data_IF_027013565856
#
_entry.id   IF_027013565856
#
_cell.length_a   1.000
_cell.length_b   1.000
_cell.length_c   1.000
_cell.angle_alpha   90.00
_cell.angle_beta   90.00
_cell.angle_gamma   90.00
#
_symmetry.space_group_name_H-M   'P 1'
#
loop_
_entity.id
_entity.type
_entity.pdbx_description
1 polymer ?
#
# COMPACT_ATOMS: atom_id res chain seq x y z
N UNK A 1 -4.34 -23.10 9.93
CA UNK A 1 -3.54 -20.99 9.66
C UNK A 1 -2.49 -21.18 8.71
N UNK A 2 -1.94 -21.09 7.38
CA UNK A 2 -1.25 -20.69 7.23
C UNK A 2 -0.63 -19.19 7.15
N UNK A 3 0.35 -18.44 7.83
CA UNK A 3 0.58 -17.16 7.67
C UNK A 3 1.33 -17.02 6.32
N UNK A 4 0.71 -17.03 4.80
CA UNK A 4 1.74 -16.71 3.77
C UNK A 4 2.30 -15.17 4.07
N UNK A 5 3.62 -15.19 3.86
CA UNK A 5 4.71 -13.95 4.02
C UNK A 5 5.05 -13.89 2.51
N UNK A 6 4.88 -12.65 1.85
CA UNK A 6 4.69 -12.61 0.72
C UNK A 6 6.38 -11.79 0.63
N UNK A 7 7.63 -12.44 0.21
CA UNK A 7 8.61 -11.59 -0.12
C UNK A 7 8.34 -10.49 -1.29
N UNK A 8 8.88 -9.56 -1.05
CA UNK A 8 9.15 -8.44 -2.10
C UNK A 8 10.01 -8.60 -2.09
N UNK A 9 10.86 -8.81 -3.61
CA UNK A 9 12.27 -8.21 -3.97
C UNK A 9 12.75 -7.20 -4.54
N UNK A 10 11.89 -5.94 -4.03
CA UNK A 10 12.44 -4.79 -4.51
C UNK A 10 12.55 -4.14 -2.35
N UNK A 11 12.48 -4.63 -1.84
CA UNK A 11 12.69 -4.30 -0.38
C UNK A 11 13.54 -5.61 0.24
N UNK A 12 14.51 -5.72 0.74
CA UNK A 12 14.97 -6.99 1.15
C UNK A 12 14.33 -7.08 2.89
N UNK A 13 14.62 -6.23 3.26
CA UNK A 13 14.19 -6.17 4.75
C UNK A 13 12.57 -5.69 5.09
N UNK A 14 11.76 -5.50 4.23
CA UNK A 14 10.46 -5.63 5.01
C UNK A 14 9.09 -6.31 4.25
N UNK A 15 8.52 -7.35 4.64
CA UNK A 15 7.78 -7.96 4.57
C UNK A 15 6.42 -8.05 4.43
N UNK A 16 5.35 -8.60 3.43
CA UNK A 16 4.21 -8.40 3.78
C UNK A 16 3.55 -9.65 4.13
N UNK A 17 3.26 -9.85 5.14
CA UNK A 17 2.50 -10.80 5.92
C UNK A 17 0.77 -10.62 5.75
N UNK A 18 0.12 -11.86 5.75
CA UNK A 18 -1.22 -12.24 5.65
C UNK A 18 -1.67 -12.98 6.72
N UNK A 19 -1.92 -12.17 7.47
CA UNK A 19 -3.03 -12.76 8.91
C UNK A 19 -4.20 -12.66 9.36
N UNK A 20 -4.91 -13.94 9.21
CA UNK A 20 -6.58 -13.88 9.67
C UNK A 20 -7.29 -12.50 8.31
N UNK A 21 -6.76 -12.64 7.35
CA UNK A 21 -7.93 -11.77 6.44
C UNK A 21 -7.27 -10.49 6.24
N UNK A 22 -6.27 -9.97 7.18
CA UNK A 22 -5.71 -8.64 7.34
C UNK A 22 -3.75 -9.06 6.70
N UNK A 23 -3.76 -7.88 6.15
CA UNK A 23 -2.65 -7.43 5.72
C UNK A 23 -1.54 -6.61 7.01
N UNK A 24 -0.17 -6.81 6.65
CA UNK A 24 0.60 -5.95 7.65
C UNK A 24 2.15 -6.09 7.29
N UNK A 25 2.50 -5.34 7.24
CA UNK A 25 4.18 -4.85 7.05
C UNK A 25 5.00 -5.26 8.30
N UNK A 26 6.10 -5.52 8.61
CA UNK A 26 6.66 -6.41 9.12
C UNK A 26 8.23 -6.32 8.33
N UNK A 27 9.18 -6.06 9.43
CA UNK A 27 10.75 -5.84 9.21
C UNK A 27 11.09 -7.28 9.13
N UNK A 28 12.51 -7.07 8.82
CA UNK A 28 13.74 -8.80 8.90
C UNK A 28 13.46 -9.12 10.24
N UNK A 29 13.31 -7.88 11.31
CA UNK A 29 13.79 -8.45 12.37
C UNK A 29 12.50 -8.70 13.39
N UNK A 30 11.40 -8.93 12.43
CA UNK A 30 10.15 -9.49 13.81
C UNK A 30 9.74 -8.55 14.02
N UNK A 31 9.73 -6.72 14.03
CA UNK A 31 9.17 -5.97 14.01
C UNK A 31 7.98 -5.62 13.13
N UNK A 32 6.68 -5.64 13.68
CA UNK A 32 5.69 -5.10 12.75
C UNK A 32 6.04 -3.16 12.90
N UNK A 33 5.98 -3.13 10.87
CA UNK A 33 5.87 -1.49 10.98
C UNK A 33 4.73 -0.74 10.81
N UNK A 34 3.72 -1.03 11.05
CA UNK A 34 2.54 -0.59 10.30
C UNK A 34 1.09 -1.57 11.01
N UNK A 35 0.08 -1.00 11.29
CA UNK A 35 -1.27 -1.62 11.52
C UNK A 35 -1.82 -2.81 10.44
N UNK A 36 -2.87 -2.90 10.84
CA UNK A 36 -3.89 -3.98 10.16
C UNK A 36 -4.61 -3.40 9.41
N UNK A 37 -4.55 -4.06 8.30
CA UNK A 37 -5.07 -3.37 6.46
C UNK A 37 -6.07 -4.40 6.21
N UNK A 38 -6.85 -4.41 5.23
CA UNK A 38 -7.84 -5.13 4.86
C UNK A 38 -7.09 -5.53 3.71
N UNK A 39 -6.05 -4.97 3.06
CA UNK A 39 -5.12 -5.74 1.61
C UNK A 39 -3.79 -4.47 1.72
N UNK A 40 -2.95 -5.08 1.05
CA UNK A 40 -1.48 -4.60 0.99
C UNK A 40 -1.03 -5.79 -0.41
N UNK A 41 -0.78 -4.44 -1.25
CA UNK A 41 -0.35 -5.24 -2.67
C UNK A 41 0.98 -3.87 -2.85
N UNK A 42 1.84 -4.44 -3.54
CA UNK A 42 3.22 -4.18 -3.72
C UNK A 42 4.69 -4.84 -3.11
N UNK A 43 5.24 -4.34 -2.66
CA UNK A 43 6.08 -2.72 -3.00
C UNK A 43 6.11 -2.51 -5.04
N UNK A 44 5.63 -1.38 -5.66
CA UNK A 44 5.90 -1.08 -6.82
C UNK A 44 6.50 0.02 -6.69
N UNK A 45 8.00 0.33 -7.47
CA UNK A 45 8.17 2.11 -7.60
C UNK A 45 8.52 2.60 -6.15
N UNK A 46 8.99 1.84 -5.21
CA UNK A 46 8.95 2.24 -3.89
C UNK A 46 8.08 2.56 -2.68
N UNK A 47 6.46 1.94 -3.71
CA UNK A 47 5.21 2.09 -2.80
C UNK A 47 4.14 1.02 -2.31
N UNK A 48 3.86 0.98 -1.54
CA UNK A 48 2.91 0.10 -0.73
C UNK A 48 1.10 0.44 -1.40
N UNK A 49 0.39 0.02 -1.99
CA UNK A 49 -1.13 0.23 -1.61
C UNK A 49 -1.43 -0.50 -0.80
N UNK A 50 -2.36 0.58 0.04
CA UNK A 50 -2.75 -0.51 1.28
C UNK A 50 -4.31 0.08 1.35
N UNK A 51 -4.97 -0.78 1.65
CA UNK A 51 -6.43 -0.76 1.46
C UNK A 51 -7.04 -0.42 3.03
N UNK A 52 -7.68 0.08 3.76
CA UNK A 52 -8.29 0.50 4.87
C UNK A 52 -9.59 -0.20 5.78
N UNK A 53 -10.18 -0.94 6.77
CA UNK A 53 -11.25 -1.64 6.50
C UNK A 53 -12.62 -0.80 6.56
N UNK A 54 -12.69 0.36 6.19
CA UNK A 54 -13.76 0.93 5.17
C UNK A 54 -13.34 0.90 3.98
N UNK A 55 -12.94 0.12 3.38
CA UNK A 55 -12.48 0.01 2.04
C UNK A 55 -11.95 1.04 0.74
N UNK A 56 -11.36 2.36 1.62
CA UNK A 56 -10.41 2.84 0.89
C UNK A 56 -8.95 2.70 0.79
N UNK A 57 -8.23 3.59 -0.34
CA UNK A 57 -7.21 2.79 -0.78
C UNK A 57 -6.22 3.98 -0.26
N UNK A 58 -5.12 4.15 -0.20
CA UNK A 58 -3.73 4.86 0.01
C UNK A 58 -2.46 4.03 0.13
N UNK A 59 -1.83 4.91 0.20
CA UNK A 59 -0.18 4.39 -0.55
C UNK A 59 0.78 4.22 0.79
N UNK A 60 1.63 3.22 0.58
CA UNK A 60 2.51 3.57 2.29
C UNK A 60 4.05 3.56 2.03
N UNK A 61 4.69 4.23 2.20
CA UNK A 61 6.11 4.36 1.97
C UNK A 61 6.98 2.90 2.16
N UNK A 62 7.83 2.23 2.08
CA UNK A 62 8.86 1.00 2.40
C UNK A 62 9.03 0.87 3.56
N UNK A 63 9.08 1.97 4.51
CA UNK A 63 9.15 1.78 5.71
C UNK A 63 8.09 1.48 6.97
N UNK A 64 6.47 1.17 5.83
CA UNK A 64 5.28 1.32 6.36
C UNK A 64 4.89 2.52 7.18
N UNK A 65 5.01 3.37 6.82
CA UNK A 65 4.64 4.78 6.75
C UNK A 65 3.72 5.15 6.10
N UNK A 66 2.67 6.33 6.36
CA UNK A 66 1.54 6.65 5.32
C UNK A 66 2.68 7.67 4.30
N UNK A 67 2.38 7.28 3.21
CA UNK A 67 3.12 8.14 2.23
C UNK A 67 1.60 8.95 1.64
N UNK A 68 0.58 8.20 1.61
CA UNK A 68 -1.24 8.62 1.53
C UNK A 68 -2.46 8.24 1.93
N UNK A 69 -2.56 9.04 2.83
CA UNK A 69 -3.87 8.15 3.68
C UNK A 69 -5.05 7.47 2.95
N UNK A 70 -5.59 6.79 3.43
CA UNK A 70 -7.10 6.15 2.52
C UNK A 70 -7.95 6.98 2.34
N UNK A 71 -7.95 7.85 0.97
CA UNK A 71 -8.76 8.45 0.64
C UNK A 71 -9.77 8.21 -0.74
N UNK A 72 -9.06 7.09 -1.19
CA UNK A 72 -9.79 7.01 -3.02
C UNK A 72 -10.45 5.60 -2.12
N UNK A 73 -11.78 5.97 -3.31
CA UNK A 73 -12.72 4.44 -3.32
C UNK A 73 -11.48 3.41 -4.03
N UNK A 74 -11.03 3.54 -5.24
CA UNK A 74 -10.07 2.76 -5.92
C UNK A 74 -9.08 3.80 -6.16
N UNK A 75 -7.74 2.69 -6.56
CA UNK A 75 -5.98 2.96 -6.36
C UNK A 75 -5.57 1.81 -6.78
N UNK A 76 -4.98 2.38 -7.86
CA UNK A 76 -3.61 1.22 -8.56
C UNK A 76 -2.04 1.75 -8.02
N UNK A 77 -1.38 0.62 -8.07
CA UNK A 77 -0.28 0.78 -7.88
C UNK A 77 0.70 1.83 -9.00
N UNK A 78 1.37 1.87 -8.37
CA UNK A 78 2.52 3.62 -8.74
C UNK A 78 3.14 2.72 -10.05
N UNK A 79 3.29 3.44 -10.86
CA UNK A 79 4.04 3.17 -11.78
C UNK A 79 4.60 4.07 -12.95
N UNK A 80 5.81 4.20 -13.21
CA UNK A 80 6.44 5.09 -13.92
C UNK A 80 6.59 6.93 -13.52
N UNK A 81 6.41 6.64 -12.11
CA UNK A 81 6.22 7.96 -10.80
C UNK A 81 4.80 8.20 -11.16
N UNK A 82 3.62 8.33 -11.44
CA UNK A 82 2.01 8.17 -11.12
C UNK A 82 1.27 7.03 -10.55
N UNK A 83 -0.08 7.25 -10.42
CA UNK A 83 -0.76 6.54 -9.72
C UNK A 83 -2.28 6.76 -10.05
N UNK A 84 -3.14 5.63 -11.10
CA UNK A 84 -3.92 5.74 -11.12
C UNK A 84 -4.87 5.84 -10.12
N UNK A 85 -5.98 6.92 -9.17
CA UNK A 85 -7.23 7.03 -8.27
C UNK A 85 -8.43 7.31 -8.71
N UNK A 86 -9.46 6.62 -8.12
CA UNK A 86 -10.68 6.95 -8.45
C UNK A 86 -11.29 7.20 -6.64
N UNK A 87 -11.83 8.85 -7.15
CA UNK A 87 -12.16 9.43 -6.57
C UNK A 87 -14.03 9.34 -6.27
N UNK A 88 -14.55 10.11 -5.89
CA UNK A 88 -16.19 10.42 -6.17
C UNK A 88 -16.59 11.06 -7.30
N UNK A 89 -15.50 11.74 -8.02
CA UNK A 89 -15.81 12.53 -9.24
C UNK A 89 -15.40 12.02 -10.36
N UNK A 90 -14.33 10.87 -10.46
CA UNK A 90 -14.00 9.79 -11.61
C UNK A 90 -12.52 9.32 -11.22
N UNK A 91 -11.87 8.66 -12.20
CA UNK A 91 -10.50 8.62 -11.99
C UNK A 91 -9.41 9.71 -12.52
N UNK A 92 -8.41 9.71 -11.55
CA UNK A 92 -7.66 11.03 -11.64
C UNK A 92 -6.04 10.00 -11.68
N UNK A 93 -4.90 10.80 -12.33
CA UNK A 93 -3.81 10.60 -12.17
C UNK A 93 -3.34 11.27 -10.91
N UNK A 94 -2.67 10.42 -9.86
CA UNK A 94 -1.64 11.24 -8.64
C UNK A 94 -0.06 11.21 -9.01
N UNK A 95 0.68 12.28 -8.81
CA UNK A 95 2.26 12.17 -8.96
C UNK A 95 2.47 11.35 -6.72
N UNK A 96 3.10 11.08 -6.86
CA UNK A 96 4.03 10.53 -5.07
C UNK A 96 3.57 11.42 -4.46
N UNK A 97 3.32 12.85 -4.19
CA UNK A 97 3.01 13.37 -2.99
C UNK A 97 1.44 13.54 -3.00
N UNK A 98 0.60 12.72 -4.07
CA UNK A 98 -1.07 12.53 -3.51
C UNK A 98 -1.41 13.65 -4.22
N UNK A 99 -0.39 14.72 -5.38
CA UNK A 99 -1.49 15.75 -5.82
C UNK A 99 -1.89 15.39 -7.28
N UNK A 100 -3.09 15.64 -7.75
CA UNK A 100 -3.27 15.27 -9.03
C UNK A 100 -3.09 15.96 -9.86
N UNK A 101 -2.90 15.17 -11.12
CA UNK A 101 -1.76 15.24 -12.52
C UNK A 101 -2.75 15.39 -13.42
N UNK A 102 -3.12 16.35 -14.26
CA UNK A 102 -4.35 16.41 -15.30
C UNK A 102 -3.74 15.93 -16.91
#
# INVERSE_FOLDING_TARGET
MEDHIELSGENPGVFCCRHDKNYYLMSEYGTKLTKNYKGIWGPRNGYYLYQDFNGLRGYLNQDGSIAIPAQYKNARQFGAGYAPVCTEDGWHIINPLGEIVY
#
